data_IF_424423206449
#
_entry.id   IF_424423206449
#
_cell.length_a   1.000
_cell.length_b   1.000
_cell.length_c   1.000
_cell.angle_alpha   90.00
_cell.angle_beta   90.00
_cell.angle_gamma   90.00
#
_symmetry.space_group_name_H-M   'P 1'
#
loop_
_entity.id
_entity.type
_entity.pdbx_description
1 polymer ?
#
# COMPACT_ATOMS: atom_id res chain seq x y z
N UNK A 1 -26.69 6.12 28.55
CA UNK A 1 -25.88 6.36 27.54
C UNK A 1 -24.67 6.65 27.40
N UNK A 2 -23.94 7.38 28.02
CA UNK A 2 -22.46 7.43 28.42
C UNK A 2 -21.74 6.39 29.61
N UNK A 3 -22.80 5.82 30.64
CA UNK A 3 -22.08 5.10 31.16
C UNK A 3 -22.08 3.96 30.20
N UNK A 4 -23.14 3.56 29.06
CA UNK A 4 -22.97 2.08 28.55
C UNK A 4 -21.45 2.22 27.56
N UNK A 5 -21.17 3.42 27.01
CA UNK A 5 -20.00 3.56 26.53
C UNK A 5 -18.47 3.75 27.11
N UNK A 6 -19.33 4.33 28.71
CA UNK A 6 -18.02 3.67 29.32
C UNK A 6 -17.86 2.44 30.02
N UNK A 7 -18.76 1.43 30.12
CA UNK A 7 -18.22 -0.07 29.93
C UNK A 7 -17.70 -0.84 28.71
N UNK A 8 -18.17 -0.31 27.73
CA UNK A 8 -17.33 -0.66 26.29
C UNK A 8 -16.05 -0.78 26.46
N UNK A 9 -15.95 0.70 26.98
CA UNK A 9 -14.21 0.91 27.32
C UNK A 9 -13.79 -0.10 28.46
N UNK A 10 -14.12 -0.41 28.95
CA UNK A 10 -13.36 -1.01 30.14
C UNK A 10 -12.93 -2.91 29.66
N UNK A 11 -13.44 -2.92 28.23
CA UNK A 11 -12.94 -4.57 27.54
C UNK A 11 -11.38 -4.62 27.47
N UNK A 12 -10.99 -4.63 28.55
CA UNK A 12 -9.66 -5.26 28.47
C UNK A 12 -8.97 -6.16 27.09
N UNK A 13 -7.80 -5.24 26.39
CA UNK A 13 -7.53 -5.80 25.40
C UNK A 13 -7.09 -7.17 25.15
N UNK A 14 -8.27 -7.82 24.27
CA UNK A 14 -8.62 -9.00 24.00
C UNK A 14 -7.31 -9.91 23.25
N UNK A 15 -6.38 -9.48 22.76
CA UNK A 15 -5.75 -9.50 22.17
C UNK A 15 -4.10 -8.75 22.27
N UNK A 16 -3.32 -9.39 22.34
CA UNK A 16 -1.87 -8.60 22.06
C UNK A 16 -1.44 -8.16 20.55
N UNK A 17 -1.55 -7.18 20.65
CA UNK A 17 -1.33 -6.12 19.15
C UNK A 17 0.08 -6.55 19.04
N UNK A 18 1.20 -6.97 19.93
CA UNK A 18 2.84 -7.03 19.76
C UNK A 18 2.58 -8.46 18.47
N UNK A 19 1.76 -9.24 19.10
CA UNK A 19 1.81 -10.77 18.85
C UNK A 19 1.39 -10.36 17.42
N UNK A 20 0.21 -10.08 17.36
CA UNK A 20 -1.01 -9.70 15.74
C UNK A 20 -0.09 -9.06 14.68
N UNK A 21 0.80 -7.82 15.23
CA UNK A 21 1.43 -7.55 14.57
C UNK A 21 3.18 -8.17 14.03
N UNK A 22 3.28 -8.62 14.54
CA UNK A 22 4.75 -9.50 14.58
C UNK A 22 4.68 -10.87 13.93
N UNK A 23 3.06 -11.49 14.02
CA UNK A 23 2.93 -12.27 12.90
C UNK A 23 2.04 -11.56 11.39
N UNK A 24 1.59 -10.96 11.71
CA UNK A 24 0.93 -10.32 10.09
C UNK A 24 2.29 -9.63 9.52
N UNK A 25 3.05 -8.92 10.07
CA UNK A 25 4.29 -8.31 9.28
C UNK A 25 5.49 -9.61 9.05
N UNK A 26 5.95 -10.92 9.51
CA UNK A 26 6.50 -12.40 8.74
C UNK A 26 5.49 -12.96 8.19
N UNK A 27 4.31 -12.75 7.89
CA UNK A 27 3.82 -13.24 6.94
C UNK A 27 3.33 -12.31 6.11
N UNK A 28 3.48 -10.96 5.71
CA UNK A 28 3.43 -10.24 4.61
C UNK A 28 5.28 -10.25 4.34
N UNK A 29 5.80 -9.98 4.52
CA UNK A 29 7.45 -10.56 4.38
C UNK A 29 7.65 -12.11 3.77
N UNK A 30 7.15 -13.33 4.25
CA UNK A 30 7.11 -14.27 3.90
C UNK A 30 6.32 -14.63 2.55
N UNK A 31 5.11 -13.90 2.31
CA UNK A 31 4.13 -13.31 1.17
C UNK A 31 5.27 -12.78 -0.20
N UNK A 32 5.96 -12.08 0.59
CA UNK A 32 7.24 -10.66 -0.29
C UNK A 32 7.91 -12.06 -1.03
N UNK A 33 8.62 -12.23 -0.02
CA UNK A 33 9.56 -13.53 -0.48
C UNK A 33 9.28 -15.08 -1.55
N UNK A 34 7.92 -15.08 -1.21
CA UNK A 34 7.28 -16.06 -1.88
C UNK A 34 6.62 -15.58 -3.46
N UNK A 35 6.49 -14.55 -3.57
CA UNK A 35 6.29 -13.96 -4.60
C UNK A 35 7.83 -13.14 -5.62
N UNK A 36 8.53 -12.85 -5.08
CA UNK A 36 10.30 -12.65 -5.24
C UNK A 36 10.56 -13.95 -6.20
N UNK A 37 10.53 -15.02 -4.92
CA UNK A 37 10.66 -16.38 -5.73
C UNK A 37 10.20 -16.73 -7.14
N UNK A 38 8.41 -16.76 -6.86
CA UNK A 38 7.39 -17.27 -7.87
C UNK A 38 8.14 -16.11 -9.15
N UNK A 39 8.77 -14.72 -9.16
CA UNK A 39 8.87 -13.62 -10.02
C UNK A 39 10.22 -14.20 -10.29
N UNK A 40 11.04 -14.44 -9.49
CA UNK A 40 12.66 -15.10 -10.80
C UNK A 40 12.31 -16.35 -11.32
N UNK A 41 11.53 -17.14 -10.80
CA UNK A 41 11.41 -18.43 -11.68
C UNK A 41 10.09 -18.57 -12.75
N UNK A 42 10.00 -17.36 -13.48
CA UNK A 42 8.50 -17.47 -13.53
C UNK A 42 8.88 -17.68 -15.12
N UNK A 43 9.85 -17.10 -15.70
CA UNK A 43 10.66 -17.70 -17.67
C UNK A 43 11.01 -19.48 -17.34
N UNK A 44 11.96 -19.66 -16.09
CA UNK A 44 11.95 -21.33 -16.11
C UNK A 44 10.66 -21.90 -15.98
N UNK A 45 9.73 -21.82 -15.40
CA UNK A 45 8.24 -22.15 -15.47
C UNK A 45 7.22 -22.34 -16.72
N UNK A 46 7.77 -20.96 -17.15
CA UNK A 46 7.11 -20.64 -18.30
C UNK A 46 7.23 -21.67 -19.80
N UNK A 47 9.07 -21.67 -19.59
CA UNK A 47 9.85 -22.33 -20.31
C UNK A 47 9.39 -23.89 -20.59
N UNK A 48 9.62 -24.51 -18.89
CA UNK A 48 9.39 -25.57 -18.73
C UNK A 48 7.44 -26.01 -18.91
N UNK A 49 6.54 -25.52 -18.92
CA UNK A 49 5.57 -25.26 -19.26
C UNK A 49 5.29 -25.63 -21.04
N UNK A 50 5.63 -24.63 -21.20
CA UNK A 50 5.77 -24.52 -23.13
C UNK A 50 6.59 -26.14 -23.62
N UNK A 51 7.30 -26.60 -23.08
CA UNK A 51 8.34 -27.52 -23.37
C UNK A 51 7.95 -29.31 -22.73
N UNK A 52 7.21 -29.12 -22.14
CA UNK A 52 6.15 -30.18 -21.27
C UNK A 52 4.59 -30.05 -21.94
N UNK A 53 3.82 -29.59 -22.78
CA UNK A 53 2.29 -29.08 -23.35
C UNK A 53 1.96 -30.33 -23.88
N UNK A 54 2.83 -31.25 -23.98
CA UNK A 54 2.05 -32.67 -24.16
C UNK A 54 2.20 -34.06 -23.30
N UNK A 55 2.85 -33.35 -22.07
CA UNK A 55 3.28 -34.39 -20.81
C UNK A 55 1.94 -33.37 -19.80
N UNK A 56 1.43 -34.63 -18.96
CA UNK A 56 0.94 -34.67 -17.42
C UNK A 56 1.40 -33.56 -16.55
N UNK A 57 1.55 -32.57 -16.79
CA UNK A 57 2.12 -31.50 -15.44
C UNK A 57 1.90 -32.42 -13.87
N UNK A 58 2.76 -32.53 -12.86
CA UNK A 58 3.06 -33.37 -11.90
C UNK A 58 1.54 -32.30 -10.71
N UNK A 59 0.68 -32.69 -9.75
CA UNK A 59 -0.23 -32.16 -9.26
C UNK A 59 0.29 -31.31 -8.68
N UNK A 60 1.74 -31.03 -7.91
CA UNK A 60 2.44 -29.92 -7.12
C UNK A 60 2.45 -28.66 -7.90
N UNK A 61 3.45 -29.23 -9.16
CA UNK A 61 3.42 -28.04 -10.02
C UNK A 61 2.24 -27.17 -10.45
N UNK A 62 0.91 -28.13 -10.75
CA UNK A 62 -0.73 -27.16 -11.15
C UNK A 62 -1.05 -26.43 -10.47
N UNK A 63 -0.99 -26.91 -8.51
CA UNK A 63 -0.98 -26.39 -7.56
C UNK A 63 -0.59 -24.68 -7.53
N UNK A 64 0.83 -24.40 -8.25
CA UNK A 64 1.28 -23.39 -7.34
C UNK A 64 1.65 -22.58 -8.65
N UNK A 65 1.18 -22.81 -10.24
CA UNK A 65 0.59 -22.12 -10.98
C UNK A 65 -0.88 -21.17 -11.00
N UNK A 66 -1.23 -22.45 -10.16
CA UNK A 66 -3.04 -22.08 -9.94
C UNK A 66 -3.00 -20.57 -8.48
N UNK A 67 -2.03 -21.25 -7.78
CA UNK A 67 -1.42 -20.20 -6.82
C UNK A 67 -1.15 -18.88 -7.03
N UNK A 68 -0.58 -18.86 -7.95
CA UNK A 68 -0.16 -17.77 -8.48
C UNK A 68 -1.20 -17.31 -9.27
N UNK A 69 -2.18 -17.54 -10.00
CA UNK A 69 -3.02 -16.70 -10.45
C UNK A 69 -4.32 -16.19 -9.31
N UNK A 70 -4.38 -17.05 -8.25
CA UNK A 70 -5.14 -16.88 -7.15
C UNK A 70 -4.68 -15.50 -6.49
N UNK A 71 -3.58 -15.49 -6.60
CA UNK A 71 -2.99 -14.47 -5.52
C UNK A 71 -3.32 -13.09 -6.20
N UNK A 72 -2.81 -12.79 -7.60
CA UNK A 72 -3.29 -11.56 -8.17
C UNK A 72 -4.43 -10.69 -7.78
N UNK A 73 -5.57 -12.10 -7.69
CA UNK A 73 -6.58 -11.33 -7.72
C UNK A 73 -7.32 -11.62 -6.22
N UNK A 74 -7.19 -12.03 -5.05
CA UNK A 74 -7.40 -12.91 -3.96
C UNK A 74 -6.46 -12.26 -2.93
N UNK A 75 -5.53 -12.17 -3.11
CA UNK A 75 -4.38 -11.63 -1.49
C UNK A 75 -5.18 -10.70 -1.05
N UNK A 76 -5.91 -9.53 -1.29
CA UNK A 76 -5.98 -8.92 -0.03
C UNK A 76 -7.41 -9.64 1.02
N UNK A 77 -8.35 -10.45 0.28
CA UNK A 77 -9.01 -11.22 0.56
C UNK A 77 -8.33 -12.66 1.69
N UNK A 78 -7.59 -12.80 1.22
CA UNK A 78 -6.47 -13.93 2.04
C UNK A 78 -5.78 -13.11 3.37
N UNK A 79 -4.85 -12.13 2.92
CA UNK A 79 -4.50 -11.45 4.24
C UNK A 79 -5.59 -10.92 5.26
N UNK A 80 -6.79 -10.68 4.73
CA UNK A 80 -7.68 -9.89 5.94
C UNK A 80 -8.47 -11.46 6.39
N UNK A 81 -8.55 -12.22 5.36
CA UNK A 81 -9.14 -13.86 6.02
C UNK A 81 -8.08 -14.50 6.86
N UNK A 82 -6.70 -14.16 6.88
CA UNK A 82 -5.29 -14.59 7.67
C UNK A 82 -5.69 -13.71 8.74
N UNK A 83 -5.55 -12.60 9.04
CA UNK A 83 -5.65 -11.60 9.82
C UNK A 83 -6.77 -12.04 10.71
N UNK A 84 -7.95 -12.59 10.36
CA UNK A 84 -9.66 -12.53 11.26
C UNK A 84 -9.03 -13.96 12.11
N UNK A 85 -8.39 -15.04 11.03
CA UNK A 85 -8.32 -16.13 12.08
C UNK A 85 -6.95 -15.93 12.97
N UNK A 86 -5.84 -15.55 12.68
CA UNK A 86 -4.90 -14.96 13.83
C UNK A 86 -5.87 -13.98 14.74
N UNK A 87 -6.31 -13.26 14.63
CA UNK A 87 -6.87 -12.55 15.64
C UNK A 87 -8.31 -13.14 16.41
N UNK A 88 -8.95 -14.16 16.05
CA UNK A 88 -9.68 -14.86 16.07
C UNK A 88 -9.03 -16.10 17.53
N UNK A 89 -7.67 -16.57 16.90
CA UNK A 89 -6.95 -17.41 17.69
C UNK A 89 -6.80 -16.82 18.72
N UNK A 90 -5.88 -15.61 18.80
CA UNK A 90 -5.10 -14.79 19.68
C UNK A 90 -5.98 -14.66 20.64
N UNK A 91 -7.15 -14.62 20.56
CA UNK A 91 -8.23 -13.45 21.29
C UNK A 91 -9.12 -15.24 22.00
N UNK A 92 -9.19 -16.01 21.35
CA UNK A 92 -9.35 -17.39 22.01
C UNK A 92 -8.50 -18.10 22.52
N UNK A 93 -7.20 -17.94 22.41
CA UNK A 93 -6.07 -18.74 23.73
C UNK A 93 -6.41 -17.73 24.87
N UNK A 94 -6.37 -16.61 25.02
CA UNK A 94 -6.46 -15.83 26.31
C UNK A 94 -8.18 -16.02 27.46
N UNK A 95 -8.82 -15.84 26.74
CA UNK A 95 -10.19 -15.89 27.31
C UNK A 95 -11.19 -16.43 27.12
N UNK A 96 -12.50 -16.83 27.90
CA UNK A 96 -13.44 -17.59 26.98
C UNK A 96 -14.32 -16.19 26.55
N UNK A 97 -14.65 -16.52 25.38
CA UNK A 97 -15.31 -15.03 24.59
C UNK A 97 -17.07 -14.69 25.00
N UNK A 98 -17.36 -13.69 25.46
CA UNK A 98 -18.71 -13.56 25.25
C UNK A 98 -19.42 -13.17 24.17
N UNK A 99 -20.24 -13.50 23.51
CA UNK A 99 -21.40 -13.29 22.97
C UNK A 99 -21.12 -12.25 22.13
N UNK A 100 -21.21 -10.97 23.45
CA UNK A 100 -21.16 -9.85 23.02
C UNK A 100 -19.84 -9.50 22.06
N UNK A 101 -18.98 -10.12 22.49
CA UNK A 101 -17.21 -9.49 22.12
C UNK A 101 -17.34 -10.27 20.94
N UNK A 102 -17.63 -11.37 20.61
CA UNK A 102 -17.65 -12.20 19.08
C UNK A 102 -18.11 -11.10 18.23
N UNK A 103 -19.26 -10.48 18.58
CA UNK A 103 -20.28 -9.71 17.46
C UNK A 103 -19.38 -8.69 17.52
N UNK A 104 -18.74 -7.72 18.37
CA UNK A 104 -17.86 -6.24 18.43
C UNK A 104 -16.64 -6.45 17.26
N UNK A 105 -15.77 -7.90 17.24
CA UNK A 105 -14.89 -8.35 17.05
C UNK A 105 -15.05 -8.63 15.27
N UNK A 106 -15.80 -9.59 15.13
CA UNK A 106 -16.76 -9.43 14.12
C UNK A 106 -17.38 -8.03 12.77
N UNK A 107 -17.57 -7.19 13.81
CA UNK A 107 -18.21 -5.92 13.02
C UNK A 107 -17.20 -5.13 12.78
N UNK A 108 -16.01 -5.00 13.45
CA UNK A 108 -14.84 -4.45 13.61
C UNK A 108 -13.92 -4.73 12.06
N UNK A 109 -14.25 -6.28 12.30
CA UNK A 109 -13.25 -6.85 10.63
C UNK A 109 -14.51 -6.80 9.43
N UNK A 110 -15.83 -6.63 9.79
CA UNK A 110 -16.26 -6.09 8.50
C UNK A 110 -16.69 -4.71 8.07
N UNK A 111 -16.45 -3.58 9.31
CA UNK A 111 -16.12 -2.91 8.23
C UNK A 111 -14.29 -2.52 8.09
N UNK A 112 -13.95 -3.22 8.91
CA UNK A 112 -12.28 -3.25 8.34
C UNK A 112 -12.28 -3.65 6.85
N UNK A 113 -12.74 -4.60 6.68
CA UNK A 113 -13.24 -5.34 4.77
C UNK A 113 -13.79 -4.39 3.86
N UNK A 114 -14.68 -3.61 4.35
CA UNK A 114 -15.55 -2.62 3.81
C UNK A 114 -14.24 -1.62 3.12
N UNK A 115 -13.61 -0.97 4.50
CA UNK A 115 -11.89 0.03 4.53
C UNK A 115 -11.30 -0.38 3.24
N UNK A 116 -11.01 -1.72 3.86
CA UNK A 116 -9.87 -1.92 2.78
C UNK A 116 -10.29 -2.14 0.86
N UNK A 117 -11.68 -2.94 1.16
CA UNK A 117 -11.96 -2.73 -0.15
C UNK A 117 -12.62 -1.47 -1.35
N UNK A 118 -12.43 -0.33 0.05
CA UNK A 118 -13.01 1.17 -0.65
C UNK A 118 -11.58 1.53 -0.92
N UNK A 119 -10.53 1.35 -0.10
CA UNK A 119 -9.22 1.73 -0.41
C UNK A 119 -8.62 0.97 -1.33
N UNK A 120 -8.29 -0.15 -1.56
CA UNK A 120 -8.39 -0.80 -2.68
C UNK A 120 -9.09 -0.68 -3.98
N UNK A 121 -10.28 -0.61 -3.93
CA UNK A 121 -10.95 0.21 -5.26
C UNK A 121 -10.28 1.64 -5.49
N UNK A 122 -9.94 2.66 -4.85
CA UNK A 122 -9.35 3.52 -5.06
C UNK A 122 -7.94 3.68 -5.64
N UNK A 123 -7.09 2.70 -4.66
CA UNK A 123 -5.80 2.33 -5.18
C UNK A 123 -5.21 1.44 -6.52
N UNK A 124 -6.41 0.56 -6.82
CA UNK A 124 -6.43 -0.36 -8.12
C UNK A 124 -6.61 0.63 -9.19
N UNK A 125 -7.55 1.39 -9.09
CA UNK A 125 -7.92 2.91 -9.99
C UNK A 125 -6.73 3.57 -10.05
N UNK A 126 -5.72 3.78 -9.51
CA UNK A 126 -4.80 4.28 -9.61
C UNK A 126 -3.50 3.74 -10.19
N UNK A 127 -3.33 2.66 -9.89
CA UNK A 127 -2.15 1.16 -9.98
C UNK A 127 -1.93 1.10 -11.36
N UNK A 128 -1.22 1.35 -12.41
CA UNK A 128 -0.96 1.21 -13.69
C UNK A 128 0.25 0.96 -13.83
N UNK A 129 0.66 -0.02 -12.63
CA UNK A 129 2.44 0.35 -12.83
C UNK A 129 2.69 -1.53 -13.88
N UNK A 130 3.42 -1.06 -14.77
CA UNK A 130 3.69 -1.73 -15.71
C UNK A 130 4.63 -3.25 -15.16
N UNK A 131 5.62 -3.20 -14.27
CA UNK A 131 6.89 -3.74 -13.81
C UNK A 131 6.21 -4.62 -12.53
N UNK A 132 5.81 -5.90 -12.97
CA UNK A 132 5.61 -6.84 -11.75
C UNK A 132 5.88 -6.55 -10.71
N UNK A 133 7.53 -6.40 -10.86
CA UNK A 133 8.13 -6.24 -9.01
C UNK A 133 7.77 -4.77 -8.69
N UNK A 134 7.84 -3.32 -9.35
CA UNK A 134 7.05 -2.53 -8.88
C UNK A 134 6.30 -2.65 -8.12
N UNK A 135 4.83 -3.23 -9.07
CA UNK A 135 3.38 -3.19 -8.36
C UNK A 135 3.36 -4.44 -7.42
N UNK A 136 4.42 -5.60 -6.88
CA UNK A 136 4.53 -6.24 -6.01
C UNK A 136 4.66 -5.20 -4.81
N UNK A 137 5.64 -4.41 -4.99
CA UNK A 137 6.53 -4.19 -3.70
C UNK A 137 5.67 -2.80 -3.55
N UNK A 138 4.59 -2.23 -4.37
CA UNK A 138 3.20 -1.51 -3.73
C UNK A 138 2.35 -1.84 -3.13
N UNK A 139 1.53 -3.33 -3.50
CA UNK A 139 0.81 -4.09 -2.89
C UNK A 139 1.48 -4.49 -1.13
N UNK A 140 3.04 -4.59 -1.23
CA UNK A 140 3.43 -4.82 0.20
C UNK A 140 3.18 -3.71 0.82
N UNK A 141 3.66 -2.42 0.26
CA UNK A 141 3.57 -1.19 1.13
C UNK A 141 2.03 -1.38 1.83
N UNK A 142 1.05 -1.54 0.77
CA UNK A 142 -0.46 -1.40 1.17
C UNK A 142 -0.78 -2.45 2.22
N UNK A 143 -0.34 -3.41 2.30
CA UNK A 143 -0.51 -4.62 2.84
C UNK A 143 0.20 -4.58 4.27
N UNK A 144 1.31 -3.44 4.44
CA UNK A 144 1.93 -3.55 5.73
C UNK A 144 1.08 -2.06 6.47
N UNK A 145 0.60 -0.84 5.37
CA UNK A 145 -0.19 0.33 6.08
C UNK A 145 -1.44 -0.38 6.58
N UNK A 146 -2.08 -1.55 5.80
CA UNK A 146 -3.35 -1.75 6.41
C UNK A 146 -3.24 -2.32 7.49
N UNK A 147 -2.10 -3.56 7.77
CA UNK A 147 -2.34 -4.09 8.78
C UNK A 147 -1.81 -3.27 10.39
N UNK A 148 -1.29 -2.38 10.41
CA UNK A 148 -1.00 -1.91 11.12
C UNK A 148 -1.97 -0.51 11.24
N UNK A 149 -2.71 -0.23 10.68
CA UNK A 149 -4.05 0.40 10.82
C UNK A 149 -4.61 -0.16 11.41
N UNK A 150 -5.02 -1.68 10.90
CA UNK A 150 -6.11 -2.58 11.45
C UNK A 150 -5.50 -2.88 13.45
N UNK A 151 -4.44 -2.60 13.47
CA UNK A 151 -3.72 -3.15 14.45
C UNK A 151 -4.08 -2.02 15.82
N UNK A 152 -4.30 -0.67 15.22
CA UNK A 152 -4.15 0.39 15.57
C UNK A 152 -5.36 1.74 15.74
N UNK A 153 -6.58 0.48 15.06
CA UNK A 153 -7.75 1.58 15.21
C UNK A 153 -8.85 0.61 15.61
N UNK A 154 -8.50 -1.01 15.69
CA UNK A 154 -9.54 -2.32 16.48
C UNK A 154 -9.22 -1.85 17.95
N UNK A 155 -9.97 -1.34 18.66
CA UNK A 155 -10.45 -1.26 19.91
C UNK A 155 -9.94 -2.76 21.11
N UNK A 156 -10.49 -3.75 20.32
CA UNK A 156 -10.12 -4.86 20.83
C UNK A 156 -9.11 -5.56 21.00
N UNK A 157 -8.31 -4.74 20.36
CA UNK A 157 -6.07 -5.16 20.15
C UNK A 157 -5.58 -4.04 21.40
N UNK A 158 -4.92 -4.38 22.09
CA UNK A 158 -3.98 -4.10 22.71
C UNK A 158 -3.03 -2.45 21.65
N UNK A 159 -2.44 -1.63 21.86
CA UNK A 159 -1.73 -0.83 21.33
C UNK A 159 -0.53 -2.03 20.89
N UNK A 160 0.35 -1.88 19.84
CA UNK A 160 1.64 -2.13 19.90
C UNK A 160 2.42 -1.57 20.86
N UNK A 161 3.84 -2.08 21.06
CA UNK A 161 5.21 -1.46 21.46
C UNK A 161 5.20 -0.65 20.43
N UNK A 162 6.07 0.55 20.96
CA UNK A 162 6.37 1.72 20.30
C UNK A 162 6.99 0.99 18.93
N UNK A 163 8.03 0.30 19.79
CA UNK A 163 9.53 0.25 18.70
C UNK A 163 8.68 -1.08 17.24
N UNK A 164 8.07 -1.80 17.69
CA UNK A 164 7.36 -2.59 16.77
C UNK A 164 6.38 -1.81 15.88
N UNK A 165 5.65 -0.89 16.22
CA UNK A 165 4.54 -0.55 15.23
C UNK A 165 5.94 0.44 14.12
N UNK A 166 6.74 1.51 14.82
CA UNK A 166 7.61 2.56 14.00
C UNK A 166 8.41 1.28 13.14
N UNK A 167 9.17 0.01 13.84
CA UNK A 167 10.16 -0.61 13.23
C UNK A 167 9.21 -1.24 11.65
N UNK A 168 8.19 -1.90 11.73
CA UNK A 168 7.12 -2.20 10.56
C UNK A 168 6.87 -0.88 9.67
N UNK A 169 6.66 -0.11 10.00
CA UNK A 169 6.28 1.49 9.39
C UNK A 169 7.34 2.27 8.84
N UNK A 170 8.56 2.14 9.71
CA UNK A 170 9.63 2.30 9.07
C UNK A 170 10.36 1.87 7.88
N UNK A 171 9.61 0.07 8.01
CA UNK A 171 10.24 -0.19 6.44
C UNK A 171 9.60 -0.54 5.65
N UNK A 172 8.31 -0.36 5.67
CA UNK A 172 7.17 0.54 4.96
C UNK A 172 7.53 1.78 4.12
N UNK A 173 8.08 2.58 4.51
CA UNK A 173 8.60 3.98 4.29
C UNK A 173 9.97 3.79 3.44
N UNK A 174 10.97 3.36 3.86
CA UNK A 174 11.86 2.59 3.06
C UNK A 174 11.80 2.05 1.96
N UNK A 175 10.53 1.11 1.55
CA UNK A 175 10.20 0.29 0.07
C UNK A 175 9.38 1.48 -0.55
N UNK A 176 8.95 2.65 0.22
CA UNK A 176 8.11 3.10 -0.72
C UNK A 176 9.51 4.64 -1.33
N UNK A 177 9.96 5.03 -0.86
CA UNK A 177 11.23 5.33 -1.21
C UNK A 177 12.00 4.49 -2.16
N UNK A 178 12.20 3.28 -2.24
CA UNK A 178 12.99 2.51 -2.80
C UNK A 178 12.15 2.34 -4.71
N UNK A 179 10.90 2.28 -4.39
CA UNK A 179 9.55 2.61 -5.64
C UNK A 179 9.89 3.68 -6.02
N UNK A 180 10.21 4.88 -5.40
CA UNK A 180 10.03 6.58 -5.90
C UNK A 180 11.56 6.40 -6.69
N UNK A 181 12.90 6.42 -5.99
CA UNK A 181 13.69 6.07 -6.70
C UNK A 181 13.68 5.56 -7.86
N UNK A 182 13.32 4.26 -7.80
CA UNK A 182 13.26 3.28 -8.97
C UNK A 182 12.36 3.60 -10.25
N UNK A 183 11.00 4.38 -9.88
CA UNK A 183 10.29 5.33 -10.46
C UNK A 183 10.72 6.42 -11.45
N UNK A 184 11.86 7.28 -10.88
CA UNK A 184 12.57 8.09 -10.71
C UNK A 184 13.80 7.82 -11.91
N UNK A 185 14.36 6.67 -11.51
CA UNK A 185 16.05 6.48 -12.02
C UNK A 185 15.32 5.96 -13.62
N UNK A 186 14.33 4.98 -14.06
CA UNK A 186 13.56 4.76 -15.14
C UNK A 186 12.65 4.07 -15.03
N UNK A 187 11.89 5.90 -16.04
CA UNK A 187 10.35 6.28 -16.15
C UNK A 187 9.49 5.56 -17.15
N UNK A 188 10.30 4.26 -17.15
CA UNK A 188 9.49 3.01 -18.51
C UNK A 188 9.39 2.00 -17.42
N UNK A 189 10.05 2.01 -16.41
CA UNK A 189 8.93 1.15 -15.23
C UNK A 189 7.70 1.36 -15.08
N UNK A 190 6.85 2.96 -14.85
CA UNK A 190 5.48 3.25 -15.04
C UNK A 190 4.73 3.43 -16.73
N UNK A 191 5.93 2.86 -17.17
CA UNK A 191 4.72 2.95 -18.74
C UNK A 191 3.74 1.51 -18.86
N UNK A 192 2.86 1.78 -19.30
CA UNK A 192 1.94 1.33 -19.77
C UNK A 192 1.96 0.94 -21.06
N UNK A 193 1.68 -0.58 -21.83
CA UNK A 193 2.06 -0.87 -23.14
C UNK A 193 0.80 -0.74 -23.76
N UNK A 194 0.40 0.84 -23.88
CA UNK A 194 -0.38 1.10 -25.05
C UNK A 194 0.18 1.84 -26.63
N UNK A 195 -0.44 1.19 -27.50
CA UNK A 195 -0.10 1.57 -28.71
C UNK A 195 0.34 2.89 -28.85
N UNK A 196 1.16 3.21 -30.48
CA UNK A 196 1.55 4.63 -30.69
C UNK A 196 1.22 5.66 -30.58
N UNK A 197 -0.22 5.87 -30.27
CA UNK A 197 -1.30 6.77 -30.19
C UNK A 197 -1.27 7.15 -28.50
N UNK A 198 -0.80 8.21 -28.12
CA UNK A 198 -0.83 9.09 -26.66
C UNK A 198 -0.28 8.68 -26.37
N UNK A 199 1.11 9.57 -26.34
CA UNK A 199 2.03 10.01 -25.24
C UNK A 199 1.79 10.65 -23.96
N UNK A 200 0.42 11.20 -24.33
CA UNK A 200 -0.29 12.22 -23.44
C UNK A 200 -0.82 10.87 -22.19
N UNK A 201 -0.85 9.74 -22.31
CA UNK A 201 -1.53 8.84 -21.37
C UNK A 201 -0.03 8.48 -20.58
N UNK A 202 0.82 8.06 -21.87
CA UNK A 202 2.32 7.73 -20.38
C UNK A 202 2.42 9.02 -19.42
N UNK A 203 2.05 9.90 -19.67
CA UNK A 203 2.57 11.43 -18.26
C UNK A 203 1.43 11.40 -17.47
N UNK A 204 0.28 11.24 -17.67
CA UNK A 204 -0.74 10.65 -16.92
C UNK A 204 -0.73 9.72 -15.95
N UNK A 205 -0.18 8.53 -16.45
CA UNK A 205 -0.31 7.48 -15.95
C UNK A 205 1.20 7.18 -14.42
N UNK A 206 1.99 8.00 -14.82
CA UNK A 206 3.45 8.32 -14.16
C UNK A 206 2.60 9.24 -12.81
N UNK A 207 2.00 10.32 -13.68
CA UNK A 207 1.60 11.32 -12.51
C UNK A 207 0.43 10.51 -11.52
N UNK A 208 -0.28 9.62 -11.92
CA UNK A 208 -0.74 8.84 -10.94
C UNK A 208 -0.06 7.75 -10.16
N UNK A 209 0.74 7.26 -10.52
CA UNK A 209 1.79 6.32 -9.82
C UNK A 209 2.52 7.17 -8.89
N UNK A 210 3.08 7.86 -8.91
CA UNK A 210 3.81 9.51 -8.27
C UNK A 210 2.35 10.14 -7.14
N UNK A 211 1.24 10.15 -7.49
CA UNK A 211 0.50 10.33 -6.60
C UNK A 211 0.05 9.63 -5.48
N UNK A 212 0.06 7.99 -5.95
CA UNK A 212 -0.33 7.07 -5.18
C UNK A 212 0.74 6.53 -4.19
N UNK A 213 2.17 6.95 -4.63
CA UNK A 213 2.77 6.54 -3.52
C UNK A 213 3.17 7.95 -2.49
N UNK A 214 3.38 9.06 -3.08
CA UNK A 214 2.93 10.26 -2.18
C UNK A 214 2.08 9.53 -1.06
N UNK A 215 0.22 9.44 -1.09
CA UNK A 215 -0.40 9.31 -0.40
C UNK A 215 -0.13 7.67 0.14
N UNK A 216 0.59 7.17 -0.41
CA UNK A 216 1.11 5.86 0.76
C UNK A 216 2.21 6.27 1.78
N UNK A 217 3.25 7.59 1.36
CA UNK A 217 3.92 8.11 2.23
C UNK A 217 3.08 8.56 3.60
N UNK A 218 1.93 9.45 3.39
CA UNK A 218 1.34 9.87 4.17
C UNK A 218 0.51 9.77 4.81
N UNK A 219 0.49 8.10 4.28
CA UNK A 219 -0.33 7.19 5.25
C UNK A 219 0.41 6.53 6.24
N UNK A 220 1.59 6.28 5.72
CA UNK A 220 2.69 5.23 6.83
C UNK A 220 3.42 6.65 7.88
N UNK A 221 3.19 7.67 7.75
CA UNK A 221 3.64 8.69 8.44
C UNK A 221 2.61 9.10 9.42
N UNK A 222 1.35 8.93 8.89
CA UNK A 222 0.08 9.07 9.89
C UNK A 222 0.08 7.92 11.06
N UNK A 223 0.14 6.94 10.25
CA UNK A 223 0.27 5.78 11.34
C UNK A 223 1.28 5.85 12.16
N UNK A 224 2.68 6.45 11.92
CA UNK A 224 3.82 6.61 12.70
C UNK A 224 3.18 7.68 13.94
N UNK A 225 2.65 8.55 13.45
CA UNK A 225 2.20 10.07 14.31
C UNK A 225 1.20 9.24 15.37
N UNK A 226 0.18 8.48 14.78
CA UNK A 226 -1.08 7.92 15.84
C UNK A 226 -0.72 6.95 16.59
N UNK A 227 0.55 6.18 15.97
CA UNK A 227 1.60 4.80 17.10
C UNK A 227 1.93 5.65 18.22
N UNK A 228 2.61 6.30 18.22
CA UNK A 228 2.67 7.60 19.35
C UNK A 228 2.00 8.15 20.23
N UNK A 229 0.85 8.34 19.69
CA UNK A 229 -0.34 9.37 20.12
C UNK A 229 -0.93 8.51 20.99
N UNK A 230 -1.69 6.87 20.34
CA UNK A 230 -2.15 6.14 20.88
C UNK A 230 -1.81 5.13 21.94
N UNK A 231 -0.24 5.27 22.37
CA UNK A 231 0.43 4.66 23.11
C UNK A 231 0.74 5.66 24.22
N UNK A 232 1.30 6.71 24.09
CA UNK A 232 0.83 8.03 24.91
C UNK A 232 0.89 9.11 24.56
N UNK A 233 -0.69 10.06 24.86
CA UNK A 233 -0.90 10.87 24.42
C UNK A 233 0.01 12.63 24.65
N UNK A 234 0.82 11.70 25.97
CA UNK A 234 1.60 13.15 26.13
C UNK A 234 2.80 13.59 25.27
N UNK A 235 3.09 12.00 24.58
CA UNK A 235 4.08 12.29 23.27
C UNK A 235 3.66 13.70 22.28
N UNK A 236 2.53 14.29 22.41
CA UNK A 236 2.52 15.69 21.89
C UNK A 236 1.78 16.44 22.44
N UNK A 237 2.47 17.83 22.74
CA UNK A 237 1.40 18.68 23.95
C UNK A 237 1.09 19.75 22.89
N UNK A 238 -0.33 20.26 22.95
CA UNK A 238 -1.09 21.67 22.54
C UNK A 238 -0.82 22.67 23.03
N UNK A 239 -0.10 23.77 22.85
CA UNK A 239 -0.53 25.11 22.87
C UNK A 239 -1.25 25.78 24.21
N UNK A 240 -2.74 25.37 23.83
CA UNK A 240 -3.91 25.83 24.12
C UNK A 240 -3.92 25.00 25.39
N UNK A 241 -2.91 23.93 25.95
CA UNK A 241 -3.41 23.03 26.61
C UNK A 241 -5.05 22.29 26.77
N UNK A 242 -5.31 21.91 25.48
CA UNK A 242 -6.50 20.81 25.51
C UNK A 242 -6.00 19.45 24.85
N UNK A 243 -6.97 18.57 25.41
CA UNK A 243 -7.11 17.05 24.79
C UNK A 243 -7.06 17.08 23.58
N UNK A 244 -5.83 16.16 23.08
CA UNK A 244 -5.81 16.08 20.93
C UNK A 244 -6.99 14.87 21.25
N UNK A 245 -6.97 14.60 20.02
CA UNK A 245 -7.51 13.50 19.30
C UNK A 245 -6.96 13.16 18.27
N UNK A 246 -7.42 12.14 17.38
CA UNK A 246 -7.50 11.50 16.53
C UNK A 246 -7.17 12.22 14.38
N UNK A 247 -8.00 13.40 14.85
CA UNK A 247 -7.78 14.11 13.94
C UNK A 247 -6.73 15.84 13.92
N UNK A 248 -6.49 15.69 14.76
CA UNK A 248 -5.43 16.75 15.77
C UNK A 248 -3.92 16.22 15.36
N UNK A 249 -3.89 14.90 15.30
CA UNK A 249 -2.70 14.01 14.35
C UNK A 249 -2.49 14.28 13.31
N UNK A 250 -3.85 14.01 12.42
CA UNK A 250 -3.93 13.95 11.01
C UNK A 250 -3.75 16.14 10.56
N UNK A 251 -3.90 16.63 11.44
CA UNK A 251 -4.07 18.03 11.73
C UNK A 251 -2.18 18.40 11.13
N UNK A 252 -1.53 18.15 12.59
CA UNK A 252 -0.25 17.41 13.19
C UNK A 252 0.25 17.25 11.69
N UNK A 253 0.31 16.17 11.47
CA UNK A 253 1.17 15.77 10.19
C UNK A 253 1.07 16.57 8.90
N UNK A 254 -0.34 16.88 8.29
CA UNK A 254 -0.56 17.89 7.87
C UNK A 254 0.15 19.10 7.55
N UNK A 255 0.19 19.85 9.11
CA UNK A 255 1.16 20.88 8.97
C UNK A 255 2.45 20.65 9.02
N UNK A 256 3.07 19.68 9.26
CA UNK A 256 4.61 19.56 9.69
C UNK A 256 5.09 18.62 8.35
N UNK A 257 4.29 18.19 7.69
CA UNK A 257 4.68 17.58 5.69
C UNK A 257 4.64 18.94 5.44
N UNK A 258 3.76 19.95 5.02
CA UNK A 258 3.89 20.66 4.52
C UNK A 258 4.75 22.08 4.86
N UNK A 259 5.39 21.88 5.80
CA UNK A 259 6.70 22.48 6.37
C UNK A 259 5.85 24.03 6.57
N UNK A 260 5.15 24.00 6.89
CA UNK A 260 4.04 25.07 7.34
C UNK A 260 4.46 24.88 9.16
N UNK A 261 4.38 24.42 10.01
CA UNK A 261 4.86 23.90 11.39
C UNK A 261 4.45 25.35 12.11
N UNK A 262 2.86 25.28 12.12
CA UNK A 262 2.37 26.19 13.08
C UNK A 262 2.42 25.99 14.84
N UNK A 263 3.16 25.23 14.86
CA UNK A 263 3.70 24.88 16.48
C UNK A 263 2.45 24.70 17.67
N UNK A 264 1.28 25.07 17.16
CA UNK A 264 0.33 24.50 17.99
C UNK A 264 0.32 23.40 18.85
N UNK A 265 0.74 22.42 18.35
CA UNK A 265 1.13 20.90 18.85
C UNK A 265 2.63 20.90 18.49
N UNK A 266 3.15 20.17 19.51
CA UNK A 266 4.63 19.91 19.61
C UNK A 266 4.90 18.76 20.04
N UNK A 267 6.07 17.74 19.40
CA UNK A 267 5.88 16.59 19.80
C UNK A 267 6.88 16.85 21.02
N UNK A 268 6.70 16.07 22.33
CA UNK A 268 7.51 16.38 23.37
C UNK A 268 8.21 14.82 24.32
N UNK A 269 9.43 14.66 24.83
CA UNK A 269 9.91 13.82 25.18
C UNK A 269 9.48 13.49 26.26
N UNK A 270 9.11 12.20 26.19
CA UNK A 270 7.94 11.65 27.81
C UNK A 270 8.64 10.25 28.28
N UNK A 271 9.33 10.42 29.34
CA UNK A 271 10.11 9.63 30.09
C UNK A 271 11.41 9.52 29.43
N UNK A 272 12.25 10.42 28.91
CA UNK A 272 13.23 10.71 28.66
C UNK A 272 13.30 9.97 26.80
N UNK A 273 12.71 9.75 26.43
CA UNK A 273 12.00 8.86 25.33
C UNK A 273 11.93 9.71 23.88
N UNK A 274 12.62 9.91 23.00
CA UNK A 274 12.34 10.60 21.91
C UNK A 274 11.67 10.42 20.34
N UNK A 275 10.45 9.29 20.67
CA UNK A 275 10.02 8.87 19.60
C UNK A 275 9.67 10.06 18.82
N UNK A 276 8.70 11.02 19.26
CA UNK A 276 7.47 11.98 18.82
C UNK A 276 8.85 12.90 17.88
N UNK A 277 9.81 13.36 18.31
CA UNK A 277 10.56 14.34 17.99
C UNK A 277 11.51 13.41 16.69
N UNK A 278 11.42 12.72 16.87
CA UNK A 278 12.32 11.10 15.98
C UNK A 278 11.26 11.05 14.69
N UNK A 279 10.36 10.98 14.77
CA UNK A 279 9.25 10.69 14.31
C UNK A 279 8.84 12.28 13.40
N UNK A 280 9.06 13.49 13.94
CA UNK A 280 8.61 14.80 13.40
C UNK A 280 10.15 14.77 12.54
N UNK A 281 11.29 14.75 12.58
CA UNK A 281 12.39 14.48 12.21
C UNK A 281 12.45 13.89 10.18
N UNK A 282 11.84 12.85 10.80
CA UNK A 282 11.54 11.99 9.88
C UNK A 282 10.21 12.50 8.76
N UNK A 283 9.46 13.12 9.41
CA UNK A 283 8.33 13.74 8.67
C UNK A 283 8.41 15.03 7.61
N UNK A 284 9.96 16.02 8.08
CA UNK A 284 10.28 16.78 7.50
C UNK A 284 11.72 16.41 6.60
N UNK A 285 12.13 15.01 6.74
CA UNK A 285 12.79 14.90 5.60
C UNK A 285 12.42 13.85 4.80
N UNK A 286 11.43 13.16 4.96
CA UNK A 286 10.00 12.89 4.03
C UNK A 286 9.39 13.83 3.03
N UNK A 287 9.41 14.64 3.79
CA UNK A 287 8.27 15.59 2.68
C UNK A 287 9.01 16.60 1.83
N UNK A 288 10.72 16.83 2.47
CA UNK A 288 11.53 17.47 1.09
C UNK A 288 11.67 16.42 0.07
N UNK A 289 11.97 15.27 0.19
CA UNK A 289 12.06 14.33 -0.94
C UNK A 289 11.19 14.02 -1.65
N UNK A 290 9.85 13.69 -0.99
CA UNK A 290 8.48 13.74 -1.75
C UNK A 290 8.56 14.50 -2.55
N UNK A 291 8.32 16.03 -2.08
CA UNK A 291 7.93 17.02 -2.87
C UNK A 291 9.13 17.22 -4.13
N UNK A 292 10.13 17.32 -3.59
CA UNK A 292 11.22 17.10 -4.60
C UNK A 292 11.14 16.19 -6.08
N UNK A 293 10.51 14.94 -5.46
CA UNK A 293 10.36 13.93 -6.51
C UNK A 293 8.81 14.20 -7.12
N UNK A 294 8.11 14.73 -6.47
CA UNK A 294 6.53 14.93 -7.06
C UNK A 294 6.59 16.41 -8.38
N UNK A 295 6.95 17.73 -7.23
CA UNK A 295 7.51 18.83 -8.40
C UNK A 295 8.02 17.85 -9.72
N UNK A 296 9.14 17.26 -9.86
CA UNK A 296 10.24 16.60 -10.49
C UNK A 296 9.25 15.94 -11.47
N UNK A 297 8.64 15.11 -11.52
CA UNK A 297 7.58 14.02 -12.05
C UNK A 297 6.25 15.27 -12.96
N UNK A 298 5.96 16.18 -12.29
CA UNK A 298 5.10 16.93 -12.63
C UNK A 298 5.69 17.95 -13.77
N UNK A 299 6.78 18.69 -13.37
CA UNK A 299 7.14 19.36 -14.28
C UNK A 299 7.60 18.43 -15.54
N UNK A 300 8.50 17.35 -15.32
CA UNK A 300 8.77 16.15 -16.66
C UNK A 300 7.71 16.25 -17.22
N UNK A 301 6.36 16.23 -16.40
CA UNK A 301 5.21 15.22 -17.07
C UNK A 301 4.46 17.03 -18.37
N UNK A 302 5.20 18.23 -17.76
CA UNK A 302 3.97 19.45 -18.32
C UNK A 302 5.15 19.65 -19.47
N UNK A 303 6.76 19.41 -19.05
CA UNK A 303 7.34 19.52 -20.63
C UNK A 303 7.15 18.94 -21.97
N UNK A 304 7.19 17.33 -21.57
CA UNK A 304 6.49 16.67 -22.31
C UNK A 304 5.45 17.10 -23.05
N UNK A 305 4.11 17.44 -22.36
CA UNK A 305 3.14 17.83 -22.76
C UNK A 305 3.56 18.80 -24.29
N UNK A 306 4.00 19.71 -23.66
CA UNK A 306 4.61 20.96 -24.64
C UNK A 306 4.70 20.58 -25.43
N UNK A 307 5.88 19.34 -25.39
CA UNK A 307 6.39 19.03 -27.14
C UNK A 307 5.58 18.40 -27.91
N UNK A 308 4.88 17.82 -27.63
CA UNK A 308 3.49 17.18 -28.10
C UNK A 308 2.68 17.95 -28.69
N UNK A 309 2.31 19.11 -28.05
CA UNK A 309 1.15 20.07 -28.67
C UNK A 309 1.97 20.74 -29.95
N UNK A 310 3.61 21.14 -29.80
CA UNK A 310 4.23 21.34 -31.38
C UNK A 310 4.37 20.49 -31.85
N UNK A 311 4.89 18.98 -31.96
CA UNK A 311 4.92 18.30 -33.01
C UNK A 311 3.37 18.17 -33.51
N UNK A 312 2.31 17.56 -32.72
CA UNK A 312 0.93 17.86 -33.72
C UNK A 312 0.92 18.90 -34.56
N UNK A 313 1.06 20.17 -34.21
CA UNK A 313 0.93 21.36 -34.99
C UNK A 313 1.97 21.77 -36.40
N UNK A 314 3.07 20.83 -35.93
CA UNK A 314 3.61 21.02 -37.35
C UNK A 314 3.33 19.98 -38.20
N UNK A 315 2.70 18.90 -37.87
CA UNK A 315 2.19 17.74 -38.40
C UNK A 315 0.57 18.20 -38.99
N UNK A 316 -0.08 18.92 -38.68
CA UNK A 316 -1.24 19.55 -39.12
C UNK A 316 -0.42 20.31 -40.20
N UNK A 317 0.45 21.14 -39.93
CA UNK A 317 0.96 21.41 -41.12
C UNK A 317 1.46 21.52 -42.37
N UNK A 318 1.66 20.35 -42.07
CA UNK A 318 2.41 19.33 -43.36
C UNK A 318 1.99 17.57 -43.18
N UNK A 319 1.06 17.27 -43.71
CA UNK A 319 0.50 15.93 -43.41
C UNK A 319 1.45 14.98 -44.65
N UNK A 320 2.26 14.38 -43.29
CA UNK A 320 2.95 13.03 -44.56
C UNK A 320 1.77 12.05 -45.16
N UNK A 321 2.42 11.70 -46.50
CA UNK A 321 2.10 10.36 -47.25
C UNK A 321 1.69 9.42 -46.42
N UNK A 322 0.42 8.47 -46.68
CA UNK A 322 -0.40 7.61 -46.07
C UNK A 322 1.31 6.14 -45.98
N UNK A 323 1.30 5.46 -44.97
CA UNK A 323 1.92 4.31 -44.92
C UNK A 323 1.14 3.63 -43.76
N UNK A 324 0.54 2.45 -44.67
CA UNK A 324 -0.44 1.59 -44.09
C UNK A 324 0.89 0.31 -43.75
N UNK A 325 0.30 -0.14 -42.48
CA UNK A 325 0.70 -1.83 -42.05
C UNK A 325 0.21 -2.16 -40.89
N UNK A 326 -0.93 -3.36 -40.78
CA UNK A 326 -1.17 -4.17 -39.64
C UNK A 326 -0.23 -4.65 -38.69
N UNK A 327 -0.72 -3.99 -37.49
CA UNK A 327 0.48 -4.75 -36.31
C UNK A 327 -1.10 -5.60 -35.14
N UNK A 328 -1.73 -6.32 -35.27
CA UNK A 328 -2.52 -7.51 -34.06
C UNK A 328 -1.19 -8.01 -33.18
N UNK A 329 -1.63 -7.03 -32.01
CA UNK A 329 -0.90 -7.09 -30.93
C UNK A 329 -1.01 -8.86 -30.32
N UNK A 330 0.00 -9.30 -29.92
CA UNK A 330 -0.14 -10.97 -29.18
C UNK A 330 -0.83 -11.27 -28.09
N UNK A 331 -1.11 -10.26 -27.39
CA UNK A 331 -2.49 -10.43 -26.77
C UNK A 331 -3.48 -10.53 -27.27
N UNK A 332 -4.44 -10.30 -28.47
CA UNK A 332 -5.33 -10.45 -28.72
C UNK A 332 -5.47 -11.88 -29.54
N UNK A 333 -4.60 -12.28 -29.78
CA UNK A 333 -4.12 -13.94 -30.35
C UNK A 333 -4.05 -14.54 -28.99
N UNK A 334 -3.86 -14.29 -27.94
CA UNK A 334 -4.24 -15.00 -26.61
C UNK A 334 -5.15 -15.33 -26.06
N UNK A 335 -5.88 -13.88 -26.57
CA UNK A 335 -7.49 -14.19 -25.72
C UNK A 335 -8.29 -14.76 -26.82
N UNK A 336 -8.03 -14.50 -28.07
CA UNK A 336 -8.88 -15.55 -28.72
C UNK A 336 -8.70 -16.90 -28.83
N UNK A 337 -7.46 -17.31 -28.34
CA UNK A 337 -7.17 -19.21 -28.21
C UNK A 337 -7.54 -19.34 -26.70
N UNK A 338 -7.62 -18.44 -25.77
CA UNK A 338 -8.71 -18.89 -24.51
C UNK A 338 -9.82 -18.99 -24.74
N UNK A 339 -10.43 -18.03 -25.75
CA UNK A 339 -12.33 -18.12 -25.69
C UNK A 339 -12.90 -19.47 -26.62
N UNK A 340 -11.90 -20.03 -27.39
CA UNK A 340 -12.11 -21.57 -28.24
C UNK A 340 -11.42 -22.03 -26.88
N UNK A 341 -12.57 -23.40 -27.06
CA UNK A 341 -11.66 -24.53 -26.05
C UNK A 341 -10.88 -25.55 -26.62
N UNK A 342 -9.24 -25.53 -27.02
CA UNK A 342 -8.73 -25.59 -27.86
C UNK A 342 -7.37 -25.87 -27.11
N UNK A 343 -7.47 -25.99 -25.66
CA UNK A 343 -6.67 -26.26 -24.73
C UNK A 343 -7.74 -27.46 -23.91
#
# INVERSE_FOLDING_TARGET
>A
MNQIMNELSVNNNLADGNVIIIIYDLFIVSLLIFELFLFYNKDHYISELKRHEKQKIKPFRRFFVKLTFSNQYQGILTVTGILLVISLAVVSSHHTILPLELIAVLGSFAAFIVVVFFVQHLFMKLDEFQNNVVSCFVQLIYYLILGHAFVLFADFISPPSLYIGLIGLGFALILCFAVMISAIANPNLLRSSVSKHRKYQVTASILKGMLALVTSELGILYLMVYNCFKINPDFYASSLNRSLDAFDMMYYLIMTFATVGYGDIIPVRVDGMIFSELVAMIIGLVSMFSTACFVGAVVAGAAQMSWSQTEDADKAEKPDPEVNSGNEGIFAVIRKKLKNKDI
#
